data_IF_313239737116
#
_entry.id   IF_313239737116
#
_cell.length_a   1.000
_cell.length_b   1.000
_cell.length_c   1.000
_cell.angle_alpha   90.00
_cell.angle_beta   90.00
_cell.angle_gamma   90.00
#
_symmetry.space_group_name_H-M   'P 1'
#
loop_
_entity.id
_entity.type
_entity.pdbx_description
1 polymer ?
#
# COMPACT_ATOMS: atom_id res chain seq x y z
N UNK A 1 -16.19 3.62 23.15
CA UNK A 1 -16.82 2.92 21.70
C UNK A 1 -16.17 1.59 21.74
N UNK A 2 -17.12 0.37 21.49
CA UNK A 2 -16.52 -1.05 20.98
C UNK A 2 -15.79 -1.12 19.64
N UNK A 3 -15.32 -2.09 19.55
CA UNK A 3 -14.19 -1.66 18.71
C UNK A 3 -14.74 -2.21 17.25
N UNK A 4 -16.02 -3.15 17.15
CA UNK A 4 -16.38 -3.38 16.02
C UNK A 4 -17.32 -1.70 15.65
N UNK A 5 -17.83 -1.02 16.36
CA UNK A 5 -18.41 -0.08 16.17
C UNK A 5 -17.47 0.96 15.06
N UNK A 6 -16.14 1.12 16.16
CA UNK A 6 -15.00 1.95 15.47
C UNK A 6 -14.77 1.40 14.05
N UNK A 7 -14.82 -0.28 13.73
CA UNK A 7 -14.73 -0.58 12.72
C UNK A 7 -15.61 0.11 11.05
N UNK A 8 -16.68 -0.05 12.06
CA UNK A 8 -17.53 0.51 10.54
C UNK A 8 -17.50 1.75 10.67
N UNK A 9 -17.79 3.22 11.49
CA UNK A 9 -17.79 4.11 11.59
C UNK A 9 -17.03 4.80 11.23
N UNK A 10 -15.59 4.19 11.15
CA UNK A 10 -14.50 4.98 9.93
C UNK A 10 -14.77 5.50 8.56
N UNK A 11 -15.42 4.35 8.06
CA UNK A 11 -15.70 4.59 6.68
C UNK A 11 -17.55 5.67 6.70
N UNK A 12 -17.77 6.07 7.71
CA UNK A 12 -19.39 6.63 7.41
C UNK A 12 -18.91 7.62 8.67
N UNK A 13 -18.75 7.83 9.59
CA UNK A 13 -17.94 9.05 10.48
C UNK A 13 -17.03 8.79 11.41
N UNK A 14 -15.76 9.16 10.48
CA UNK A 14 -14.58 8.95 10.82
C UNK A 14 -14.01 9.50 12.13
N UNK A 15 -14.61 11.14 12.27
CA UNK A 15 -14.80 11.91 13.14
C UNK A 15 -14.88 11.35 14.39
N UNK A 16 -15.87 10.73 14.58
CA UNK A 16 -16.78 10.51 15.79
C UNK A 16 -15.51 8.86 16.11
N UNK A 17 -14.79 8.37 15.73
CA UNK A 17 -13.61 7.68 15.53
C UNK A 17 -12.48 7.94 16.28
N UNK A 18 -12.22 9.21 15.26
CA UNK A 18 -11.27 9.74 16.11
C UNK A 18 -11.11 10.90 17.32
N UNK A 19 -12.22 11.09 17.63
CA UNK A 19 -12.37 11.70 19.02
C UNK A 19 -12.22 10.73 20.19
N UNK A 20 -13.08 9.58 19.52
CA UNK A 20 -12.85 8.60 20.49
C UNK A 20 -11.69 7.66 20.72
N UNK A 21 -10.35 7.74 19.78
CA UNK A 21 -9.17 7.16 20.21
C UNK A 21 -8.44 8.81 20.99
N UNK A 22 -8.98 9.82 20.53
CA UNK A 22 -8.32 10.81 21.14
C UNK A 22 -8.86 10.57 22.76
N UNK A 23 -9.62 10.66 23.18
CA UNK A 23 -10.45 10.89 24.80
C UNK A 23 -9.55 9.13 25.43
N UNK A 24 -9.72 8.31 24.40
CA UNK A 24 -9.19 7.12 24.98
C UNK A 24 -7.45 7.26 25.49
N UNK A 25 -6.46 7.68 24.66
CA UNK A 25 -4.79 7.65 24.44
C UNK A 25 -4.35 6.37 24.62
N UNK A 26 -4.59 5.47 23.83
CA UNK A 26 -4.25 3.92 23.78
C UNK A 26 -3.70 3.62 22.77
N UNK A 27 -2.41 3.53 22.45
CA UNK A 27 -2.29 2.85 21.80
C UNK A 27 -2.30 1.81 21.09
N UNK A 28 -2.64 0.98 22.25
CA UNK A 28 -2.72 -0.44 21.84
C UNK A 28 -4.23 -0.69 20.79
N UNK A 29 -5.13 0.38 20.95
CA UNK A 29 -6.25 0.36 20.04
C UNK A 29 -5.70 -0.24 18.38
N UNK A 30 -4.38 0.28 17.93
CA UNK A 30 -4.10 0.15 16.85
C UNK A 30 -3.92 -1.54 16.29
N UNK A 31 -3.63 -2.26 17.39
CA UNK A 31 -3.37 -3.39 16.94
C UNK A 31 -4.23 -4.17 16.66
N UNK A 32 -5.79 -3.76 16.46
CA UNK A 32 -6.83 -3.84 15.73
C UNK A 32 -7.10 -3.55 14.32
N UNK A 33 -6.43 -2.63 14.02
CA UNK A 33 -6.65 -2.01 12.26
C UNK A 33 -4.88 -3.08 11.58
N UNK A 34 -4.09 -2.75 12.30
CA UNK A 34 -2.57 -3.76 12.11
C UNK A 34 -3.40 -5.29 12.06
N UNK A 35 -3.84 -5.79 12.83
CA UNK A 35 -4.41 -7.53 12.82
C UNK A 35 -5.26 -7.50 11.39
N UNK A 36 -6.19 -6.60 11.50
CA UNK A 36 -7.34 -7.09 10.18
C UNK A 36 -6.16 -6.36 8.69
N UNK A 37 -5.29 -5.81 8.72
CA UNK A 37 -4.13 -5.57 7.75
C UNK A 37 -3.31 -7.09 7.62
N UNK A 38 -3.49 -7.39 8.16
CA UNK A 38 -2.32 -9.02 8.37
C UNK A 38 -3.57 -9.90 7.94
N UNK A 39 -4.45 -10.32 8.19
CA UNK A 39 -5.64 -11.14 7.63
C UNK A 39 -6.04 -10.73 6.23
N UNK A 40 -6.09 -9.40 5.71
CA UNK A 40 -6.61 -8.87 4.62
C UNK A 40 -5.12 -9.20 3.47
N UNK A 41 -3.99 -9.24 3.82
CA UNK A 41 -2.47 -9.58 3.21
C UNK A 41 -2.89 -11.28 3.39
N UNK A 42 -2.98 -12.07 4.08
CA UNK A 42 -3.16 -13.51 3.82
C UNK A 42 -4.42 -13.35 3.06
N UNK A 43 -5.44 -13.40 3.05
CA UNK A 43 -6.50 -13.67 2.15
C UNK A 43 -6.44 -13.32 0.83
N UNK A 44 -6.27 -11.96 0.28
CA UNK A 44 -5.11 -11.78 -0.87
C UNK A 44 -4.58 -12.12 -1.29
N UNK A 45 -3.10 -13.07 -0.50
CA UNK A 45 -2.33 -14.10 -0.97
C UNK A 45 -3.00 -15.03 -1.68
N UNK A 46 -4.04 -15.58 -0.88
CA UNK A 46 -4.74 -17.21 -1.09
C UNK A 46 -5.84 -16.95 -2.37
N UNK A 47 -6.31 -15.76 -2.32
CA UNK A 47 -6.91 -15.72 -3.70
C UNK A 47 -6.36 -14.89 -4.65
N UNK A 48 -4.68 -15.03 -4.85
CA UNK A 48 -3.90 -13.49 -5.79
C UNK A 48 -2.90 -14.64 -6.09
N UNK A 49 -2.66 -15.68 -5.24
CA UNK A 49 -1.45 -16.70 -5.65
C UNK A 49 -0.74 -16.69 -6.72
N UNK A 50 -1.79 -17.36 -7.27
CA UNK A 50 -1.63 -18.11 -9.23
C UNK A 50 -1.39 -17.01 -10.03
N UNK A 51 -2.31 -15.28 -9.86
CA UNK A 51 -1.99 -14.82 -10.37
C UNK A 51 -1.11 -13.80 -10.37
N UNK A 52 -0.16 -13.70 -9.28
CA UNK A 52 1.02 -13.67 -8.33
C UNK A 52 2.32 -14.12 -9.22
N UNK A 53 1.71 -15.52 -9.47
CA UNK A 53 3.09 -16.57 -9.82
C UNK A 53 3.06 -16.51 -11.30
N UNK A 54 1.93 -16.27 -12.17
CA UNK A 54 2.09 -15.85 -13.73
C UNK A 54 3.09 -14.75 -14.06
N UNK A 55 2.28 -13.50 -13.16
CA UNK A 55 3.04 -12.44 -13.48
C UNK A 55 4.22 -12.41 -13.16
N UNK A 56 4.72 -12.93 -11.44
CA UNK A 56 6.28 -13.14 -11.54
C UNK A 56 7.11 -14.17 -12.84
N UNK A 57 6.43 -15.00 -13.05
CA UNK A 57 7.26 -16.16 -14.04
C UNK A 57 7.26 -14.60 -15.41
N UNK A 58 6.81 -14.27 -15.62
CA UNK A 58 6.15 -13.51 -17.17
C UNK A 58 7.27 -12.52 -17.10
N UNK A 59 7.40 -12.23 -16.05
CA UNK A 59 8.32 -10.65 -15.75
C UNK A 59 9.50 -11.61 -15.66
N UNK A 60 10.21 -12.56 -14.93
CA UNK A 60 11.03 -13.22 -14.41
C UNK A 60 11.79 -13.55 -16.02
N UNK A 61 10.89 -14.14 -16.93
CA UNK A 61 11.45 -14.32 -18.44
C UNK A 61 11.52 -13.32 -19.16
N UNK A 62 10.89 -11.99 -19.10
CA UNK A 62 10.95 -10.55 -20.28
C UNK A 62 12.48 -10.45 -19.55
N UNK A 63 12.55 -10.19 -18.48
CA UNK A 63 14.01 -10.06 -17.75
C UNK A 63 15.42 -10.68 -18.05
N UNK A 64 15.07 -11.86 -18.30
CA UNK A 64 16.01 -12.83 -19.08
C UNK A 64 16.31 -12.60 -20.34
N UNK A 65 15.36 -12.83 -21.27
CA UNK A 65 15.20 -12.39 -22.39
C UNK A 65 15.79 -11.06 -23.54
N UNK A 66 15.19 -9.91 -22.41
CA UNK A 66 15.97 -8.44 -22.48
C UNK A 66 17.28 -8.14 -22.39
N UNK A 67 17.74 -9.24 -21.14
CA UNK A 67 19.22 -8.35 -20.52
C UNK A 67 20.17 -8.88 -21.37
N UNK A 68 21.38 -7.82 -21.32
CA UNK A 68 22.44 -7.99 -22.15
C UNK A 68 23.36 -8.16 -20.95
N UNK A 69 23.12 -8.15 -19.83
CA UNK A 69 24.03 -9.06 -18.88
C UNK A 69 23.74 -10.78 -18.71
N UNK A 70 23.39 -11.58 -19.43
CA UNK A 70 23.16 -13.01 -19.69
C UNK A 70 23.67 -13.22 -20.87
N UNK A 71 25.03 -13.52 -21.01
CA UNK A 71 25.00 -14.03 -22.00
C UNK A 71 24.19 -14.97 -23.11
N UNK A 72 24.17 -14.89 -24.43
CA UNK A 72 23.11 -15.52 -25.21
C UNK A 72 23.09 -17.19 -25.21
N UNK A 73 23.88 -17.92 -24.94
CA UNK A 73 24.24 -19.53 -24.44
C UNK A 73 23.83 -19.54 -22.93
N UNK A 74 23.69 -18.54 -22.37
CA UNK A 74 23.52 -18.85 -20.82
C UNK A 74 21.74 -18.39 -20.68
N UNK A 75 20.97 -18.04 -21.67
CA UNK A 75 19.99 -17.46 -21.57
C UNK A 75 19.22 -18.54 -21.58
N UNK A 76 19.02 -20.09 -22.47
CA UNK A 76 17.85 -21.03 -22.28
C UNK A 76 18.35 -21.73 -20.69
N UNK A 77 19.47 -21.82 -20.49
CA UNK A 77 19.73 -22.28 -18.95
C UNK A 77 19.18 -21.36 -17.86
N UNK A 78 19.05 -20.12 -17.61
CA UNK A 78 18.41 -19.23 -16.71
C UNK A 78 17.08 -19.11 -16.84
N UNK A 79 16.55 -19.35 -18.54
CA UNK A 79 15.13 -19.56 -18.27
C UNK A 79 14.72 -20.97 -17.99
N UNK A 80 15.05 -21.96 -18.02
CA UNK A 80 15.18 -23.39 -17.56
C UNK A 80 15.15 -23.72 -15.80
N UNK A 81 15.31 -22.47 -15.51
CA UNK A 81 16.47 -22.29 -13.90
C UNK A 81 15.21 -21.57 -12.80
N UNK A 82 14.47 -20.97 -14.26
CA UNK A 82 13.37 -19.58 -13.96
C UNK A 82 11.91 -20.52 -13.64
N UNK A 83 11.69 -21.68 -15.08
CA UNK A 83 10.72 -22.10 -14.74
C UNK A 83 10.43 -23.47 -13.71
N UNK A 84 11.51 -24.30 -13.36
CA UNK A 84 11.87 -24.90 -12.81
C UNK A 84 11.61 -24.29 -11.21
N UNK A 85 12.04 -22.93 -10.50
CA UNK A 85 11.90 -22.54 -9.77
C UNK A 85 10.36 -22.42 -9.45
N UNK A 86 9.40 -21.93 -10.10
CA UNK A 86 8.21 -21.38 -10.29
C UNK A 86 7.70 -23.14 -10.18
N UNK A 87 8.12 -24.11 -10.91
CA UNK A 87 7.16 -25.08 -10.53
C UNK A 87 7.46 -25.99 -9.59
N UNK A 88 8.49 -26.09 -8.85
CA UNK A 88 9.43 -26.43 -7.96
C UNK A 88 9.75 -25.39 -6.85
N UNK A 89 8.51 -24.73 -6.04
CA UNK A 89 9.38 -23.66 -5.11
C UNK A 89 9.64 -24.05 -3.88
N UNK A 90 10.81 -23.89 -3.31
CA UNK A 90 11.55 -23.61 -2.60
C UNK A 90 10.62 -23.89 -0.88
N UNK A 91 10.76 -24.82 -0.43
CA UNK A 91 10.02 -23.95 1.22
C UNK A 91 10.04 -22.77 1.84
N UNK A 92 11.49 -22.48 1.62
CA UNK A 92 12.22 -20.77 2.51
C UNK A 92 11.24 -19.74 1.43
N UNK A 93 11.30 -19.89 -0.28
CA UNK A 93 10.29 -18.76 -0.87
C UNK A 93 9.14 -18.64 -0.61
N UNK A 94 8.21 -20.05 -0.33
CA UNK A 94 7.03 -19.95 0.16
C UNK A 94 6.89 -19.03 1.50
N UNK A 95 7.86 -19.47 2.46
CA UNK A 95 7.70 -18.52 3.92
C UNK A 95 8.02 -16.87 3.35
N UNK A 96 8.63 -16.75 2.50
CA UNK A 96 8.83 -15.54 2.55
C UNK A 96 8.02 -14.90 1.61
N UNK A 97 7.29 -15.26 0.80
CA UNK A 97 5.96 -14.49 0.11
C UNK A 97 5.05 -14.87 0.94
N UNK A 98 4.91 -15.40 2.26
CA UNK A 98 3.78 -15.33 3.08
C UNK A 98 3.81 -14.51 4.36
N UNK A 99 5.16 -14.37 4.28
CA UNK A 99 5.55 -13.01 5.80
C UNK A 99 5.57 -11.78 4.67
N UNK A 100 6.18 -11.83 2.99
CA UNK A 100 5.98 -10.27 2.63
C UNK A 100 4.53 -9.86 2.47
N UNK A 101 4.12 -10.70 2.49
CA UNK A 101 2.42 -10.27 1.83
C UNK A 101 1.01 -10.07 3.08
N UNK A 102 1.76 -10.81 3.94
CA UNK A 102 0.99 -10.76 5.76
C UNK A 102 1.39 -9.33 6.04
N UNK A 103 3.00 -8.82 6.18
CA UNK A 103 3.28 -8.25 7.28
C UNK A 103 3.52 -6.63 5.97
N UNK A 104 3.07 -6.77 5.17
CA UNK A 104 3.46 -5.53 4.42
C UNK A 104 2.23 -4.16 4.75
N UNK A 105 1.23 -4.60 4.91
CA UNK A 105 0.15 -3.80 5.58
C UNK A 105 0.92 -3.27 6.54
N UNK A 106 0.69 -3.74 7.14
CA UNK A 106 1.48 -3.23 8.88
C UNK A 106 2.60 -2.59 9.31
N UNK A 107 3.15 -3.08 8.26
CA UNK A 107 5.20 -2.31 8.22
C UNK A 107 4.92 -1.10 7.06
N UNK A 108 3.74 -0.93 6.11
CA UNK A 108 3.62 0.57 5.69
C UNK A 108 2.70 1.23 6.57
N UNK A 109 2.35 0.98 7.53
CA UNK A 109 1.23 1.97 8.48
C UNK A 109 2.56 2.37 9.52
N UNK A 110 3.50 1.28 9.61
CA UNK A 110 4.32 2.11 11.04
C UNK A 110 5.06 2.77 9.53
N UNK A 111 5.63 2.61 8.62
CA UNK A 111 6.77 3.64 8.08
C UNK A 111 6.03 5.06 7.49
N UNK A 112 4.32 4.94 7.35
CA UNK A 112 3.79 5.75 6.94
C UNK A 112 3.25 7.38 8.71
N UNK A 113 3.36 6.22 9.48
CA UNK A 113 3.57 6.76 10.52
C UNK A 113 4.18 7.48 11.55
N UNK A 114 5.57 7.00 11.45
CA UNK A 114 7.05 8.02 11.22
C UNK A 114 7.22 8.90 10.45
N UNK A 115 6.87 8.71 9.16
CA UNK A 115 7.04 9.94 7.90
C UNK A 115 6.27 11.03 8.60
N UNK A 116 5.17 10.84 8.94
CA UNK A 116 4.12 11.59 9.26
C UNK A 116 4.45 12.28 10.78
N UNK A 117 5.03 11.47 11.69
CA UNK A 117 5.69 12.50 12.55
C UNK A 117 7.00 13.27 12.34
N UNK A 118 7.62 13.53 11.23
CA UNK A 118 8.59 13.90 11.09
C UNK A 118 7.78 14.78 10.14
N UNK A 119 6.93 15.14 9.80
CA UNK A 119 6.05 16.34 8.86
C UNK A 119 5.48 17.07 9.90
N UNK A 120 4.54 16.41 11.08
CA UNK A 120 4.25 16.89 12.24
C UNK A 120 4.95 17.94 12.99
N UNK A 121 6.02 17.68 13.46
CA UNK A 121 7.47 17.79 14.33
C UNK A 121 8.17 19.05 13.25
N UNK A 122 8.89 19.07 12.02
CA UNK A 122 9.57 19.72 11.67
C UNK A 122 9.05 20.72 10.86
N UNK A 123 7.65 20.79 10.66
CA UNK A 123 6.72 21.62 9.29
C UNK A 123 5.54 22.47 10.26
N UNK A 124 5.19 21.37 10.95
CA UNK A 124 3.97 22.41 11.88
C UNK A 124 4.06 22.25 13.26
N UNK A 125 5.44 22.03 13.78
CA UNK A 125 6.08 22.49 15.37
C UNK A 125 5.36 21.58 16.13
N UNK A 126 4.21 20.23 16.30
CA UNK A 126 3.82 20.02 16.78
C UNK A 126 4.99 18.81 18.07
N UNK A 127 4.40 19.12 19.14
CA UNK A 127 5.03 17.93 19.38
C UNK A 127 4.21 16.77 19.76
N UNK A 128 4.70 15.73 19.75
CA UNK A 128 3.86 14.60 19.74
C UNK A 128 5.04 13.24 19.76
N UNK A 129 4.19 11.72 20.23
CA UNK A 129 5.20 10.56 19.83
C UNK A 129 4.29 9.79 19.16
N UNK A 130 5.69 9.12 18.16
CA UNK A 130 5.20 8.09 17.52
C UNK A 130 4.33 6.96 17.62
N UNK A 131 3.86 6.33 19.03
CA UNK A 131 2.78 5.87 19.47
C UNK A 131 1.53 6.20 19.83
N UNK A 132 1.20 7.67 20.13
CA UNK A 132 0.33 8.75 19.82
C UNK A 132 -0.24 8.55 18.66
N UNK A 133 -0.06 8.62 17.38
CA UNK A 133 -0.15 9.05 16.17
C UNK A 133 -0.28 7.51 15.77
N UNK A 134 0.17 6.63 16.34
CA UNK A 134 0.08 5.37 15.14
C UNK A 134 -1.67 4.58 15.50
N UNK A 135 -2.71 5.04 16.25
CA UNK A 135 -3.81 4.90 16.07
C UNK A 135 -4.72 5.48 15.47
N UNK A 136 -4.55 6.75 14.81
CA UNK A 136 -5.17 7.70 13.73
C UNK A 136 -4.52 7.28 12.20
N UNK A 137 -3.04 6.78 12.11
CA UNK A 137 -2.64 6.63 10.94
C UNK A 137 -3.31 5.08 10.21
N UNK A 138 -3.14 4.06 11.53
CA UNK A 138 -3.61 2.17 11.57
C UNK A 138 -5.04 2.27 11.12
N UNK A 139 -5.96 3.39 11.60
CA UNK A 139 -7.53 3.86 11.52
C UNK A 139 -7.59 3.94 10.32
N UNK A 140 -6.94 5.25 9.54
CA UNK A 140 -7.12 5.72 8.36
C UNK A 140 -6.85 4.62 7.19
N UNK A 141 -5.66 3.45 7.92
CA UNK A 141 -5.58 2.48 6.37
C UNK A 141 -6.40 1.10 6.53
N UNK A 142 -7.50 1.51 7.08
CA UNK A 142 -8.62 0.19 7.38
C UNK A 142 -9.66 0.49 5.89
N UNK A 143 -9.28 1.96 5.17
CA UNK A 143 -9.82 1.99 3.73
C UNK A 143 -9.58 1.24 2.53
N UNK A 144 -8.15 0.89 3.19
CA UNK A 144 -7.40 -0.61 2.15
C UNK A 144 -8.53 -1.76 2.21
N UNK A 145 -9.34 -2.29 3.47
CA UNK A 145 -10.11 -3.12 3.16
C UNK A 145 -11.08 -3.04 1.87
N UNK A 146 -11.92 -1.94 1.95
CA UNK A 146 -12.72 -1.55 0.96
C UNK A 146 -11.90 -1.56 -0.36
N UNK A 147 -10.68 -0.93 -0.30
CA UNK A 147 -10.29 -0.70 -1.60
C UNK A 147 -9.67 -2.40 -2.24
N UNK A 148 -9.46 -3.73 -0.93
CA UNK A 148 -9.19 -4.60 -1.45
C UNK A 148 -10.77 -5.31 -2.07
N UNK A 149 -11.44 -5.33 -1.28
CA UNK A 149 -12.83 -5.99 -2.08
C UNK A 149 -13.85 -5.27 -3.69
N UNK A 150 -12.59 -4.46 -3.98
CA UNK A 150 -13.26 -3.48 -4.83
C UNK A 150 -11.78 -4.18 -6.18
N UNK A 151 -10.96 -4.22 -6.13
CA UNK A 151 -9.48 -4.74 -6.71
C UNK A 151 -9.35 -6.15 -6.96
N UNK A 152 -9.54 -6.74 -5.97
CA UNK A 152 -9.54 -7.95 -5.77
C UNK A 152 -9.81 -8.60 -6.78
N UNK A 153 -11.67 -9.00 -6.94
CA UNK A 153 -12.57 -9.43 -7.80
C UNK A 153 -12.18 -9.01 -9.47
N UNK A 154 -12.14 -7.56 -9.17
CA UNK A 154 -11.23 -6.93 -10.80
C UNK A 154 -10.18 -8.03 -11.44
N UNK A 155 -9.00 -7.87 -10.28
CA UNK A 155 -7.97 -8.47 -11.10
C UNK A 155 -8.18 -9.81 -11.43
N UNK A 156 -8.85 -11.01 -10.22
CA UNK A 156 -9.36 -12.23 -10.52
C UNK A 156 -10.05 -11.91 -12.26
N UNK A 157 -10.88 -11.03 -12.38
CA UNK A 157 -11.74 -11.34 -13.65
C UNK A 157 -10.77 -10.79 -14.78
N UNK A 158 -9.81 -9.74 -14.69
CA UNK A 158 -9.33 -9.33 -15.64
C UNK A 158 -7.49 -10.54 -15.93
N UNK A 159 -7.52 -11.31 -14.71
CA UNK A 159 -6.11 -12.30 -15.09
C UNK A 159 -5.33 -10.96 -15.01
N UNK A 160 -4.99 -9.70 -14.16
CA UNK A 160 -4.05 -9.09 -14.72
C UNK A 160 -4.07 -8.12 -12.98
N UNK A 161 -2.97 -7.82 -12.45
CA UNK A 161 -2.40 -7.00 -11.11
C UNK A 161 -2.84 -5.43 -11.69
N UNK A 162 -2.73 -5.20 -13.43
CA UNK A 162 -3.23 -3.56 -13.70
C UNK A 162 -4.52 -3.19 -13.84
N UNK A 163 -4.91 -3.21 -12.21
CA UNK A 163 -6.60 -2.85 -12.30
C UNK A 163 -6.32 -1.25 -11.19
N UNK A 164 -6.74 -0.51 -12.01
CA UNK A 164 -6.77 0.93 -11.65
C UNK A 164 -8.93 1.55 -10.78
N UNK A 165 -8.17 2.28 -9.91
CA UNK A 165 -9.51 3.26 -9.51
C UNK A 165 -9.34 4.41 -9.59
N UNK A 166 -8.67 5.35 -10.42
CA UNK A 166 -8.46 6.40 -10.28
C UNK A 166 -7.60 6.69 -11.96
N UNK A 167 -6.69 7.78 -11.84
CA UNK A 167 -6.37 8.47 -13.38
C UNK A 167 -5.60 7.35 -13.83
N UNK A 168 -4.80 5.62 -13.69
CA UNK A 168 -4.64 4.89 -14.82
C UNK A 168 -5.64 4.16 -15.37
N UNK A 169 -7.39 4.21 -15.06
CA UNK A 169 -7.78 4.40 -15.86
C UNK A 169 -7.76 5.02 -17.34
N UNK A 170 -7.46 6.33 -17.15
CA UNK A 170 -7.10 6.84 -18.62
C UNK A 170 -6.23 6.29 -19.78
N UNK A 171 -5.38 5.28 -19.39
CA UNK A 171 -4.25 4.55 -20.37
C UNK A 171 -3.54 5.53 -20.81
N UNK A 172 -2.97 6.63 -20.30
CA UNK A 172 -2.24 7.62 -21.03
C UNK A 172 -0.79 7.29 -20.65
N UNK A 173 0.08 7.21 -22.07
CA UNK A 173 1.35 6.80 -22.31
C UNK A 173 1.63 5.38 -22.07
N UNK A 174 2.89 5.26 -22.59
CA UNK A 174 3.20 3.47 -22.39
C UNK A 174 3.48 3.29 -21.56
N UNK A 175 3.13 1.78 -21.32
CA UNK A 175 3.40 1.05 -20.12
C UNK A 175 4.73 0.99 -19.55
N UNK A 176 5.10 1.51 -19.11
CA UNK A 176 6.14 1.73 -17.46
C UNK A 176 6.79 2.89 -17.58
N UNK A 177 6.23 3.75 -18.82
CA UNK A 177 7.24 5.30 -18.99
C UNK A 177 6.21 5.79 -17.32
N UNK A 178 7.17 7.15 -17.20
CA UNK A 178 6.86 7.70 -15.79
C UNK A 178 5.45 8.32 -15.83
N UNK A 179 4.93 9.07 -17.25
CA UNK A 179 3.24 9.48 -16.75
C UNK A 179 2.66 8.26 -16.88
N UNK A 180 2.92 7.03 -17.61
CA UNK A 180 1.81 6.27 -16.87
C UNK A 180 1.91 5.04 -15.86
N UNK A 181 3.05 5.50 -15.18
CA UNK A 181 3.38 4.75 -13.68
C UNK A 181 2.69 6.21 -12.52
N UNK A 182 2.96 6.68 -12.98
CA UNK A 182 2.78 8.29 -11.89
C UNK A 182 1.24 8.15 -12.16
N UNK A 183 0.27 7.99 -13.45
CA UNK A 183 -1.12 8.41 -13.11
C UNK A 183 -1.50 7.03 -12.77
N UNK A 184 -0.99 5.66 -13.08
CA UNK A 184 -1.44 4.55 -12.34
C UNK A 184 -1.75 4.50 -10.78
N UNK A 185 -0.51 5.41 -10.26
CA UNK A 185 -0.81 5.43 -8.72
C UNK A 185 -1.44 6.40 -8.41
N UNK A 186 -2.01 6.73 -8.69
CA UNK A 186 -2.98 8.36 -8.43
C UNK A 186 -4.52 7.41 -8.32
N UNK A 187 -5.02 6.71 -7.58
CA UNK A 187 -6.09 6.16 -7.16
C UNK A 187 -7.29 6.80 -6.23
N UNK A 188 -8.09 6.47 -6.24
CA UNK A 188 -9.48 7.36 -4.75
C UNK A 188 -9.10 6.73 -3.87
N UNK A 189 -8.83 5.35 -3.55
CA UNK A 189 -8.51 4.80 -1.82
C UNK A 189 -7.30 5.87 -1.35
N UNK A 190 -6.03 6.14 -2.43
CA UNK A 190 -5.32 6.61 -1.48
C UNK A 190 -5.52 7.99 -1.50
N UNK A 191 -6.47 9.28 -2.29
CA UNK A 191 -6.59 10.70 -1.97
C UNK A 191 -7.64 10.29 -0.47
N UNK A 192 -8.90 9.11 -0.15
CA UNK A 192 -9.74 8.87 0.77
C UNK A 192 -8.73 8.81 1.86
N UNK A 193 -7.98 7.73 2.10
CA UNK A 193 -6.78 7.68 3.12
C UNK A 193 -5.95 8.86 3.20
N UNK A 194 -5.37 9.84 2.92
CA UNK A 194 -5.12 11.00 2.94
C UNK A 194 -6.18 12.18 4.00
N UNK A 195 -7.53 12.14 3.16
CA UNK A 195 -8.06 12.61 4.03
C UNK A 195 -8.48 12.46 5.33
N UNK A 196 -8.30 11.16 5.89
CA UNK A 196 -8.93 10.47 6.59
C UNK A 196 -7.67 10.46 7.74
N UNK A 197 -6.02 10.58 7.70
CA UNK A 197 -5.23 10.74 8.22
C UNK A 197 -5.11 12.41 8.56
N UNK A 198 -5.84 13.36 7.71
CA UNK A 198 -5.94 15.15 7.64
C UNK A 198 -6.53 15.08 9.07
N UNK A 199 -7.65 14.67 8.86
CA UNK A 199 -9.37 14.28 10.29
C UNK A 199 -8.75 14.08 11.24
N UNK A 200 -7.86 12.98 10.75
CA UNK A 200 -7.41 12.10 12.63
C UNK A 200 -6.39 13.36 13.11
N UNK A 201 -5.23 13.86 12.25
CA UNK A 201 -4.20 14.44 13.05
C UNK A 201 -5.17 15.90 13.33
N UNK A 202 -5.80 16.48 12.75
CA UNK A 202 -6.94 17.77 13.16
C UNK A 202 -7.57 17.56 14.46
N UNK A 203 -8.36 16.61 14.57
CA UNK A 203 -8.81 16.28 16.24
C UNK A 203 -7.62 15.76 17.20
N UNK A 204 -6.51 15.10 16.80
CA UNK A 204 -5.71 14.79 17.66
C UNK A 204 -4.95 16.33 18.14
N UNK A 205 -4.72 17.09 17.22
CA UNK A 205 -3.85 18.56 17.20
C UNK A 205 -4.83 19.69 18.19
N UNK A 206 -6.32 19.61 17.82
CA UNK A 206 -7.25 20.51 17.55
C UNK A 206 -7.11 22.23 16.84
N UNK A 207 -6.46 21.03 15.62
CA UNK A 207 -6.12 22.48 14.34
C UNK A 207 -6.93 21.96 13.46
N UNK A 208 -7.07 22.99 11.93
CA UNK A 208 -7.70 22.65 11.24
C UNK A 208 -7.04 21.88 10.48
N UNK A 209 -7.84 20.92 9.71
CA UNK A 209 -7.54 19.71 8.64
C UNK A 209 -6.86 20.21 7.65
N UNK A 210 -6.98 20.93 6.82
CA UNK A 210 -6.56 21.56 5.68
C UNK A 210 -5.42 21.45 5.76
N UNK A 211 -4.35 21.98 6.52
CA UNK A 211 -2.65 21.76 6.16
C UNK A 211 -2.21 20.99 6.45
N UNK A 212 -3.05 19.86 7.45
CA UNK A 212 -2.27 18.66 7.29
C UNK A 212 -2.19 17.82 6.52
N UNK A 213 -4.02 17.93 5.91
CA UNK A 213 -4.37 17.33 4.61
C UNK A 213 -3.21 17.52 3.07
N UNK A 214 -3.02 18.73 3.19
CA UNK A 214 -2.58 19.39 2.08
C UNK A 214 -1.22 18.59 2.68
N UNK A 215 0.02 18.75 3.03
CA UNK A 215 1.45 18.63 3.71
C UNK A 215 1.30 16.64 3.13
N UNK A 216 0.25 15.96 3.62
CA UNK A 216 0.30 14.74 3.23
C UNK A 216 0.24 14.26 1.76
N UNK A 217 -0.61 14.91 1.28
CA UNK A 217 -0.65 15.24 -0.39
C UNK A 217 0.29 15.41 -1.16
N UNK A 218 1.00 16.61 -0.76
CA UNK A 218 2.47 16.73 -1.11
C UNK A 218 3.72 15.83 -0.86
N UNK A 219 3.69 15.21 0.61
CA UNK A 219 4.41 14.14 0.53
C UNK A 219 4.35 13.06 -0.25
N UNK A 220 2.82 12.59 -0.16
CA UNK A 220 2.16 11.58 -1.21
C UNK A 220 2.80 11.63 -2.90
N UNK A 221 2.39 12.74 -3.26
CA UNK A 221 2.83 13.00 -4.91
C UNK A 221 4.13 12.94 -4.97
N UNK A 222 5.27 13.26 -3.81
CA UNK A 222 6.48 13.36 -4.15
C UNK A 222 6.84 12.08 -4.33
N UNK A 223 6.36 11.04 -3.22
CA UNK A 223 6.93 9.61 -3.52
C UNK A 223 6.45 8.84 -4.92
N UNK A 224 5.06 9.22 -4.96
CA UNK A 224 4.55 8.26 -6.51
C UNK A 224 5.67 9.27 -7.24
N UNK A 225 5.78 10.33 -7.26
CA UNK A 225 6.92 10.69 -8.64
C UNK A 225 8.06 9.76 -8.02
N UNK A 226 8.34 9.53 -7.44
CA UNK A 226 9.76 9.11 -7.24
C UNK A 226 9.72 7.62 -7.35
N UNK A 227 8.71 6.66 -6.69
CA UNK A 227 8.28 5.26 -7.68
C UNK A 227 8.31 5.25 -9.03
N UNK A 228 7.32 6.21 -10.04
CA UNK A 228 6.89 6.58 -11.27
C UNK A 228 8.32 6.36 -12.09
N UNK A 229 9.48 7.81 -11.57
CA UNK A 229 10.60 7.81 -12.05
C UNK A 229 11.79 6.39 -12.28
N UNK A 230 11.91 5.57 -10.36
CA UNK A 230 12.07 4.50 -10.38
C UNK A 230 12.04 3.41 -11.33
N UNK A 231 10.58 3.32 -11.36
CA UNK A 231 9.92 2.24 -12.48
C UNK A 231 10.31 2.38 -13.82
N UNK A 232 10.50 3.57 -14.31
CA UNK A 232 11.02 4.22 -15.63
C UNK A 232 12.23 3.82 -16.39
N UNK A 233 13.12 3.81 -15.38
CA UNK A 233 14.27 2.95 -15.23
C UNK A 233 14.74 1.72 -15.61
N UNK A 234 13.76 1.25 -15.49
CA UNK A 234 14.23 -0.55 -15.93
C UNK A 234 13.52 -1.12 -17.06
N UNK A 235 13.06 -0.70 -18.01
CA UNK A 235 12.09 -0.68 -18.90
C UNK A 235 13.27 -1.22 -20.19
#
# INVERSE_FOLDING_TARGET
MKLFAMFVNIFTDPAIVFEELKKTNNWKLSLMPLIILMVLGAVSLLLLKDLYYDVQLEQSVKWIENSSQIPEDQKEDALNSVYDSFENPKPFSIAIMWLTNVFAGPLRVLMITLIILLIVKFFFGESTSYLSLLPYISFSYLITVLESVVKIPLMLNKWSIDVYTGMGLLDIGEKGTFINNFLSAVDLFSVWRIILIGIGLSIYFNKAAKPYTIAIFIYWLFQISIFAALGSLFI
#
